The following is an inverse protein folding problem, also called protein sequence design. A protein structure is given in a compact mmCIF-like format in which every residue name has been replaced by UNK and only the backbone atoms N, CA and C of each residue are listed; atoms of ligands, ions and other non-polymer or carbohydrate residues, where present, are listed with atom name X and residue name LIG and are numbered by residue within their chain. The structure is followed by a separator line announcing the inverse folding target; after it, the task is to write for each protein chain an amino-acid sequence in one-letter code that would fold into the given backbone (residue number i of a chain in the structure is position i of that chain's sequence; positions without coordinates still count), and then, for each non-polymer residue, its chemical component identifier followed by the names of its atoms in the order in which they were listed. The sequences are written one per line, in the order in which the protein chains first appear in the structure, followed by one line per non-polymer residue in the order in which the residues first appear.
data_IF_895474498508
#
_entry.id   IF_895474498508
#
_cell.length_a   1.000
_cell.length_b   1.000
_cell.length_c   1.000
_cell.angle_alpha   90.00
_cell.angle_beta   90.00
_cell.angle_gamma   90.00
#
_symmetry.space_group_name_H-M   'P 1'
#
loop_
_entity.id
_entity.type
_entity.pdbx_description
1 polymer ?
#
# COMPACT_ATOMS: atom_id res chain seq x y z
N UNK A 1 10.70 7.38 12.15
CA UNK A 1 11.16 7.73 11.09
C UNK A 1 10.24 8.94 10.80
N UNK A 2 10.99 10.18 10.72
CA UNK A 2 9.84 11.03 9.73
C UNK A 2 10.55 11.68 8.39
N UNK A 3 10.04 12.12 7.80
CA UNK A 3 10.46 12.53 6.54
C UNK A 3 11.23 14.12 6.81
N UNK A 4 12.58 13.64 5.95
CA UNK A 4 13.73 14.40 5.86
C UNK A 4 14.43 14.49 7.26
N UNK A 5 14.63 12.84 7.35
CA UNK A 5 15.68 12.58 8.08
C UNK A 5 17.17 12.12 7.44
N UNK A 6 17.92 11.86 8.36
CA UNK A 6 19.27 11.53 7.49
C UNK A 6 19.16 9.90 7.39
N UNK A 7 19.61 9.30 5.98
CA UNK A 7 19.65 8.11 5.43
C UNK A 7 20.11 7.75 6.78
N UNK A 8 19.36 5.98 6.82
CA UNK A 8 19.80 5.25 8.34
C UNK A 8 20.78 5.61 8.95
N UNK A 9 19.47 6.33 9.70
CA UNK A 9 19.22 7.19 11.68
C UNK A 9 18.51 6.24 12.17
N UNK A 10 17.82 5.08 11.70
CA UNK A 10 16.54 4.70 12.18
C UNK A 10 16.45 3.18 12.03
N UNK A 11 17.48 2.55 11.98
CA UNK A 11 17.36 1.60 12.13
C UNK A 11 17.74 0.31 12.84
N UNK A 12 17.55 -0.91 12.60
CA UNK A 12 17.48 -1.73 13.66
C UNK A 12 17.88 -3.29 13.20
N UNK A 13 18.30 -4.38 13.99
CA UNK A 13 18.84 -5.32 14.12
C UNK A 13 17.65 -6.52 13.20
N UNK A 14 16.47 -6.27 12.87
CA UNK A 14 15.46 -7.05 12.16
C UNK A 14 15.41 -6.18 10.95
N UNK A 15 14.98 -4.70 10.50
CA UNK A 15 15.24 -4.02 9.64
C UNK A 15 16.74 -4.37 8.37
N UNK A 16 17.98 -4.96 9.41
CA UNK A 16 19.50 -4.86 8.88
C UNK A 16 19.11 -6.69 8.17
N UNK A 17 18.18 -7.54 8.62
CA UNK A 17 17.98 -8.88 8.55
C UNK A 17 19.44 -9.96 8.80
N UNK A 18 19.60 -9.09 10.84
CA UNK A 18 20.59 -9.95 11.37
C UNK A 18 20.53 -11.20 11.29
N UNK A 19 21.34 -12.49 12.21
CA UNK A 19 21.06 -13.47 11.85
C UNK A 19 20.02 -13.55 13.40
N UNK A 20 19.29 -14.52 13.69
CA UNK A 20 18.42 -14.37 14.59
C UNK A 20 17.36 -13.58 15.22
N UNK A 21 17.44 -12.51 14.29
CA UNK A 21 16.12 -11.52 14.57
C UNK A 21 14.95 -11.85 13.18
N UNK A 22 13.56 -11.44 13.81
CA UNK A 22 12.13 -11.47 13.46
C UNK A 22 11.36 -10.46 13.77
N UNK A 23 10.87 -9.67 12.46
CA UNK A 23 9.63 -9.09 13.32
C UNK A 23 8.64 -9.45 14.18
N UNK A 24 7.68 -8.37 14.87
CA UNK A 24 6.98 -8.78 15.53
C UNK A 24 5.97 -7.55 15.39
N UNK A 25 4.66 -8.21 15.40
CA UNK A 25 3.62 -7.32 15.18
C UNK A 25 3.12 -6.17 16.29
N UNK A 26 2.98 -4.92 15.35
CA UNK A 26 2.59 -3.64 16.69
C UNK A 26 1.28 -3.81 16.95
N UNK A 27 0.74 -3.70 18.61
CA UNK A 27 -0.79 -3.57 18.13
C UNK A 27 -1.35 -2.12 18.17
N UNK A 28 -0.70 -1.48 17.71
CA UNK A 28 -1.11 -0.16 17.03
C UNK A 28 -1.54 -0.14 15.71
N UNK A 29 -0.32 -1.50 14.71
CA UNK A 29 -0.73 -1.34 13.42
C UNK A 29 -1.81 -1.93 13.07
N UNK A 30 -2.34 -3.26 14.43
CA UNK A 30 -3.77 -3.87 14.13
C UNK A 30 -4.67 -3.64 14.18
N UNK A 31 -4.50 -2.23 15.81
CA UNK A 31 -6.02 -0.77 15.51
C UNK A 31 -5.96 -0.75 14.59
N UNK A 32 -4.90 -0.01 13.81
CA UNK A 32 -5.18 0.90 12.88
C UNK A 32 -5.88 0.00 11.37
N UNK A 33 -5.48 -0.78 11.21
CA UNK A 33 -6.10 -2.09 10.16
C UNK A 33 -7.33 -2.31 10.22
N UNK A 34 -7.81 -2.38 11.52
CA UNK A 34 -8.96 -2.96 12.34
C UNK A 34 -10.11 -1.58 11.90
N UNK A 35 -9.57 -0.46 12.31
CA UNK A 35 -10.00 1.08 12.04
C UNK A 35 -10.36 1.04 10.51
N UNK A 36 -9.27 0.64 9.85
CA UNK A 36 -8.99 0.99 8.23
C UNK A 36 -10.56 0.57 7.49
N UNK A 37 -10.39 -1.64 7.89
CA UNK A 37 -11.33 -2.28 7.13
C UNK A 37 -12.59 -1.71 7.56
N UNK A 38 -13.05 -1.51 9.10
CA UNK A 38 -14.12 -1.04 9.59
C UNK A 38 -15.03 0.48 8.82
N UNK A 39 -14.45 1.07 8.48
CA UNK A 39 -14.76 2.19 7.88
C UNK A 39 -14.80 2.24 5.69
N UNK A 40 -14.14 1.03 5.43
CA UNK A 40 -14.40 0.87 4.44
C UNK A 40 -14.94 -0.53 4.20
N UNK A 41 -16.03 -0.76 5.24
CA UNK A 41 -17.40 -1.69 5.01
C UNK A 41 -16.58 -3.45 4.83
N UNK A 42 -15.76 -3.48 5.22
CA UNK A 42 -14.68 -4.57 5.05
C UNK A 42 -15.31 -5.40 6.10
N UNK A 43 -15.37 -6.90 6.03
CA UNK A 43 -15.63 -8.05 7.09
C UNK A 43 -14.06 -8.23 7.75
N UNK A 44 -14.03 -7.93 8.98
CA UNK A 44 -13.15 -8.02 9.67
C UNK A 44 -12.68 -10.08 9.91
N UNK A 45 -11.39 -10.33 9.77
CA UNK A 45 -11.47 -11.52 9.96
C UNK A 45 -11.40 -12.32 11.75
N UNK A 46 -12.28 -13.21 11.86
CA UNK A 46 -11.38 -14.02 13.42
C UNK A 46 -10.55 -14.24 13.19
N UNK A 47 -9.46 -14.47 12.25
CA UNK A 47 -8.28 -15.49 11.81
C UNK A 47 -7.85 -14.73 10.81
N UNK A 48 -6.28 -14.13 10.94
CA UNK A 48 -5.49 -14.36 10.00
C UNK A 48 -3.86 -14.48 10.02
N UNK A 49 -3.41 -14.47 9.39
CA UNK A 49 -1.47 -14.79 9.31
C UNK A 49 -0.91 -14.22 8.17
N UNK A 50 0.21 -14.05 8.87
CA UNK A 50 1.38 -13.18 7.98
C UNK A 50 2.22 -14.60 7.57
N UNK A 51 2.40 -14.14 5.82
CA UNK A 51 3.11 -15.05 5.26
C UNK A 51 4.53 -13.99 4.80
N UNK A 52 5.98 -14.73 4.42
CA UNK A 52 6.50 -14.60 4.50
C UNK A 52 6.95 -14.42 2.60
N UNK A 53 6.95 -12.94 1.92
CA UNK A 53 6.83 -13.04 0.16
C UNK A 53 8.30 -12.48 0.22
N UNK A 54 8.46 -13.83 -0.60
CA UNK A 54 10.02 -13.60 -1.06
C UNK A 54 10.28 -12.40 -1.87
N UNK A 55 11.49 -11.69 -1.51
CA UNK A 55 11.81 -10.59 -2.01
C UNK A 55 13.07 -10.45 -2.16
N UNK A 56 13.94 -10.43 -2.99
CA UNK A 56 15.95 -10.37 -3.17
C UNK A 56 15.92 -9.05 -3.99
N UNK A 57 15.54 -7.85 -3.38
CA UNK A 57 16.34 -6.97 -3.57
C UNK A 57 16.96 -5.78 -2.50
N UNK A 58 18.05 -4.99 -2.66
CA UNK A 58 18.81 -4.63 -2.01
C UNK A 58 18.10 -3.41 -0.61
N UNK A 59 16.86 -2.80 -1.17
CA UNK A 59 15.69 -2.59 -0.03
C UNK A 59 15.33 -2.95 0.97
N UNK A 60 15.56 -4.35 0.64
CA UNK A 60 15.14 -5.52 1.68
C UNK A 60 16.39 -6.37 2.48
N UNK A 61 17.32 -5.78 2.97
CA UNK A 61 17.97 -6.58 3.66
C UNK A 61 17.83 -8.24 4.04
N UNK A 62 16.46 -8.51 4.74
CA UNK A 62 16.19 -9.88 5.08
C UNK A 62 16.04 -11.09 4.17
N UNK A 63 15.94 -10.15 2.67
CA UNK A 63 15.26 -11.13 1.34
C UNK A 63 13.65 -11.52 1.69
N UNK A 64 12.80 -11.32 2.25
CA UNK A 64 11.55 -11.34 2.44
C UNK A 64 10.39 -10.59 3.30
N UNK A 65 9.31 -9.91 2.72
CA UNK A 65 8.67 -8.76 3.80
C UNK A 65 7.44 -9.57 3.86
N UNK A 66 7.12 -9.65 5.37
CA UNK A 66 6.07 -9.62 6.04
C UNK A 66 4.96 -9.48 5.35
N UNK A 67 4.13 -9.84 5.01
CA UNK A 67 2.88 -9.54 4.46
C UNK A 67 1.60 -10.48 4.68
N UNK A 68 0.43 -10.58 4.12
CA UNK A 68 -0.65 -11.49 4.16
C UNK A 68 -1.35 -11.83 2.36
N UNK A 69 -1.47 -13.17 2.22
CA UNK A 69 -2.26 -13.60 1.17
C UNK A 69 -3.48 -14.44 1.30
N UNK A 70 -3.39 -14.98 1.78
CA UNK A 70 -4.56 -16.31 1.47
C UNK A 70 -5.69 -16.22 2.87
N UNK A 71 -5.09 -15.27 4.00
CA UNK A 71 -5.91 -15.17 5.20
C UNK A 71 -5.21 -13.70 5.74
N UNK A 72 -6.47 -12.22 4.38
CA UNK A 72 -5.45 -11.07 5.20
C UNK A 72 -6.63 -10.67 6.54
N UNK A 73 -6.34 -9.94 6.92
CA UNK A 73 -7.28 -8.80 8.05
C UNK A 73 -8.38 -8.96 8.25
N UNK A 74 -9.09 -8.73 6.26
CA UNK A 74 -10.12 -8.35 6.21
C UNK A 74 -10.41 -8.14 4.64
N UNK A 75 -12.18 -8.77 4.32
CA UNK A 75 -12.27 -9.17 3.07
C UNK A 75 -13.68 -8.16 2.66
N UNK A 76 -14.07 -8.45 1.20
CA UNK A 76 -14.95 -8.18 0.74
C UNK A 76 -16.33 -6.48 1.46
N UNK A 77 -15.25 -5.39 1.43
CA UNK A 77 -16.05 -4.35 1.69
C UNK A 77 -16.44 -3.78 0.04
N UNK A 78 -16.62 -2.40 0.58
CA UNK A 78 -16.94 -0.87 -0.34
C UNK A 78 -16.61 0.01 0.17
N UNK A 79 -16.87 1.10 -0.97
CA UNK A 79 -16.78 2.73 -0.52
C UNK A 79 -17.87 3.05 -1.60
N UNK A 80 -18.27 4.30 -1.18
CA UNK A 80 -19.31 4.90 -2.51
C UNK A 80 -18.32 6.23 -2.77
N UNK A 81 -18.45 6.39 -3.67
CA UNK A 81 -17.76 7.94 -4.46
C UNK A 81 -18.86 8.64 -4.78
N UNK A 82 -18.28 9.86 -4.59
CA UNK A 82 -19.03 10.99 -5.53
C UNK A 82 -18.07 11.44 -6.65
N UNK A 83 -18.75 11.54 -7.88
CA UNK A 83 -17.81 11.39 -8.49
C UNK A 83 -18.32 12.72 -9.84
N UNK A 84 -17.48 13.72 -9.98
CA UNK A 84 -17.91 15.25 -9.98
C UNK A 84 -17.49 15.69 -11.12
N UNK A 85 -17.54 15.88 -12.58
CA UNK A 85 -16.89 16.18 -13.61
C UNK A 85 -17.26 17.77 -14.42
N UNK A 86 -16.46 18.65 -14.33
CA UNK A 86 -17.41 19.81 -15.22
C UNK A 86 -18.17 19.74 -16.51
N UNK A 87 -19.34 20.23 -16.34
CA UNK A 87 -20.38 20.09 -17.39
C UNK A 87 -20.88 19.02 -17.07
N UNK A 88 -21.31 18.05 -16.10
CA UNK A 88 -22.41 16.85 -16.30
C UNK A 88 -22.68 16.80 -14.95
N UNK A 89 -23.82 16.05 -14.69
CA UNK A 89 -24.66 15.48 -13.38
C UNK A 89 -23.35 14.60 -12.58
N UNK A 90 -23.54 14.98 -10.87
CA UNK A 90 -22.14 14.37 -10.28
C UNK A 90 -23.71 13.07 -10.27
N UNK A 91 -22.32 11.90 -9.70
CA UNK A 91 -22.98 10.38 -9.58
C UNK A 91 -22.54 9.52 -8.71
N UNK A 92 -22.98 8.62 -7.81
CA UNK A 92 -22.56 8.14 -6.82
C UNK A 92 -22.14 6.61 -7.31
N UNK A 93 -20.77 6.34 -6.67
CA UNK A 93 -20.04 5.48 -7.83
C UNK A 93 -20.17 4.40 -6.50
N UNK A 94 -20.31 3.00 -6.12
CA UNK A 94 -19.96 1.92 -5.39
C UNK A 94 -18.96 1.27 -5.98
N UNK A 95 -17.70 1.19 -5.23
CA UNK A 95 -16.65 0.57 -5.65
C UNK A 95 -16.20 -1.04 -4.53
N UNK A 96 -16.75 -1.55 -5.25
CA UNK A 96 -16.11 -2.78 -3.97
C UNK A 96 -14.46 -3.00 -3.84
N UNK A 97 -14.26 -3.59 -2.45
CA UNK A 97 -12.74 -4.06 -1.98
C UNK A 97 -12.75 -5.10 -1.82
N UNK A 98 -11.71 -5.83 -2.40
CA UNK A 98 -11.83 -7.04 -2.52
C UNK A 98 -11.01 -7.71 -0.99
N UNK A 99 -10.27 -7.14 -0.52
CA UNK A 99 -9.34 -7.02 0.79
C UNK A 99 -8.47 -5.62 1.19
N UNK A 100 -7.84 -6.16 2.54
CA UNK A 100 -7.68 -5.02 3.22
C UNK A 100 -6.28 -5.81 3.90
N UNK A 101 -4.72 -5.78 3.83
CA UNK A 101 -4.21 -6.60 4.33
C UNK A 101 -2.92 -5.78 5.09
N UNK A 102 -2.27 -6.48 5.91
CA UNK A 102 -1.59 -5.72 6.81
C UNK A 102 0.07 -6.32 5.96
N UNK A 103 1.28 -5.61 6.18
CA UNK A 103 2.31 -6.08 5.18
C UNK A 103 3.15 -4.18 6.03
N UNK A 104 4.80 -4.76 5.34
CA UNK A 104 5.84 -3.83 5.45
C UNK A 104 6.34 -3.02 4.51
N UNK A 105 6.98 -2.36 4.78
CA UNK A 105 7.39 -1.01 3.66
C UNK A 105 8.46 -1.78 3.77
N UNK A 106 9.16 -1.48 2.33
CA UNK A 106 11.07 -1.86 2.12
C UNK A 106 11.90 0.06 1.70
N UNK A 107 12.84 -0.76 2.27
CA UNK A 107 13.72 0.59 2.24
C UNK A 107 13.57 1.69 0.80
N UNK A 108 14.24 3.02 1.20
CA UNK A 108 14.29 3.46 -0.33
C UNK A 108 15.46 3.39 -1.35
N UNK A 109 15.15 3.52 -2.30
CA UNK A 109 16.65 3.51 -3.10
C UNK A 109 16.59 4.83 -4.17
N UNK A 110 17.82 5.18 -4.11
CA UNK A 110 17.99 6.42 -4.80
C UNK A 110 19.01 6.46 -6.12
N UNK A 111 19.14 6.66 -7.11
CA UNK A 111 19.67 6.09 -8.25
C UNK A 111 20.65 7.09 -8.80
N UNK A 112 21.62 7.30 -8.76
CA UNK A 112 22.43 8.39 -9.07
C UNK A 112 22.58 8.65 -10.37
N UNK A 113 22.01 9.94 -11.07
CA UNK A 113 22.81 10.41 -12.27
C UNK A 113 20.74 10.26 -12.90
N UNK A 114 20.01 9.59 -12.83
CA UNK A 114 18.75 8.65 -13.32
C UNK A 114 17.50 8.60 -12.38
N UNK A 115 16.75 9.38 -12.70
CA UNK A 115 15.56 9.00 -12.36
C UNK A 115 14.59 6.85 -12.73
N UNK A 116 15.55 6.56 -13.32
CA UNK A 116 15.44 4.84 -13.52
C UNK A 116 16.76 4.12 -13.54
N UNK A 117 16.44 2.68 -13.04
CA UNK A 117 17.70 1.90 -13.30
C UNK A 117 18.72 2.06 -14.30
N UNK A 118 17.98 1.96 -15.57
CA UNK A 118 18.82 1.94 -16.60
C UNK A 118 19.73 3.28 -16.54
N UNK A 119 20.77 3.37 -16.92
CA UNK A 119 21.65 4.39 -16.97
C UNK A 119 22.27 5.49 -15.39
N UNK A 120 22.06 4.17 -14.24
CA UNK A 120 22.25 4.56 -12.71
C UNK A 120 23.26 4.27 -12.62
N UNK A 121 24.72 4.55 -12.27
CA UNK A 121 25.96 3.75 -12.08
C UNK A 121 26.08 3.08 -10.88
N UNK A 122 25.53 3.39 -10.17
CA UNK A 122 25.15 3.34 -8.70
C UNK A 122 24.04 3.61 -7.85
N UNK A 123 23.38 2.95 -6.83
CA UNK A 123 22.13 3.05 -5.98
C UNK A 123 22.58 3.17 -4.76
N UNK A 124 22.32 4.54 -4.27
CA UNK A 124 22.08 4.26 -2.31
C UNK A 124 20.88 3.70 -1.82
N UNK A 125 20.76 3.50 -0.77
CA UNK A 125 19.68 2.51 -0.05
C UNK A 125 19.66 3.50 1.29
N UNK A 126 18.29 3.86 1.04
CA UNK A 126 18.31 4.50 2.57
C UNK A 126 17.19 3.40 3.50
N UNK A 127 17.36 2.89 4.54
CA UNK A 127 16.81 1.76 5.25
C UNK A 127 15.74 2.50 6.52
N UNK A 128 15.33 3.95 6.50
CA UNK A 128 14.78 4.51 7.50
C UNK A 128 13.25 4.03 7.43
N UNK A 129 12.54 3.92 5.70
CA UNK A 129 11.36 3.05 5.87
C UNK A 129 11.24 1.69 6.15
N UNK A 130 12.40 1.09 5.52
CA UNK A 130 12.21 -0.29 5.95
C UNK A 130 11.68 -0.79 6.92
N UNK A 131 10.66 -1.79 7.05
CA UNK A 131 9.89 -2.72 8.15
C UNK A 131 8.85 -1.23 8.70
N UNK A 132 8.91 -0.38 8.48
CA UNK A 132 7.35 0.41 8.63
C UNK A 132 6.18 -0.33 8.05
N UNK A 133 5.15 -0.29 9.06
CA UNK A 133 3.89 -0.87 9.16
C UNK A 133 3.34 -0.12 7.97
N UNK A 134 2.34 -1.24 6.66
CA UNK A 134 1.90 -0.48 5.66
C UNK A 134 0.51 -1.71 5.49
N UNK A 135 -0.20 -0.98 5.10
CA UNK A 135 -1.71 -1.78 4.74
C UNK A 135 -1.91 -1.72 3.35
N UNK A 136 -1.93 -2.63 2.44
CA UNK A 136 -2.98 -2.68 1.33
C UNK A 136 -4.34 -2.71 0.88
N UNK A 137 -4.67 -1.88 -0.31
CA UNK A 137 -6.42 -1.89 -0.10
C UNK A 137 -6.18 -2.24 -1.52
N UNK A 138 -7.04 -3.63 -1.80
CA UNK A 138 -7.15 -3.86 -3.29
C UNK A 138 -8.51 -3.53 -2.95
N UNK A 139 -8.56 -2.52 -4.60
CA UNK A 139 -10.04 -2.86 -5.12
C UNK A 139 -10.39 -4.01 -5.88
N UNK A 140 -11.93 -3.98 -6.08
CA UNK A 140 -12.84 -5.37 -7.13
C UNK A 140 -12.07 -4.17 -8.95
N UNK A 141 -12.53 -4.58 -10.04
CA UNK A 141 -12.48 -3.79 -11.09
C UNK A 141 -13.24 -3.45 -11.39
N UNK A 142 -13.92 -2.86 -10.67
CA UNK A 142 -15.63 -1.71 -10.97
C UNK A 142 -14.96 -0.70 -11.25
N UNK A 143 -14.04 -0.12 -11.35
CA UNK A 143 -13.56 1.35 -11.41
C UNK A 143 -13.00 1.49 -13.27
N UNK A 144 -14.03 2.54 -13.68
CA UNK A 144 -13.97 2.48 -16.08
C UNK A 144 -13.26 3.51 -16.27
N UNK A 145 -13.03 4.80 -15.25
CA UNK A 145 -12.81 6.05 -16.20
C UNK A 145 -11.63 6.66 -15.11
N UNK A 146 -10.08 6.82 -15.20
CA UNK A 146 -9.50 7.80 -14.61
C UNK A 146 -9.94 8.59 -13.42
N UNK A 147 -10.93 9.46 -13.39
CA UNK A 147 -11.65 10.00 -12.83
C UNK A 147 -12.21 9.79 -11.42
N UNK A 148 -13.09 8.37 -11.83
CA UNK A 148 -13.53 7.03 -11.01
C UNK A 148 -12.12 6.98 -10.18
N UNK A 149 -11.23 6.34 -10.46
CA UNK A 149 -9.60 6.05 -10.05
C UNK A 149 -9.54 7.19 -9.12
N UNK A 150 -9.41 8.76 -9.54
CA UNK A 150 -9.06 9.44 -8.82
C UNK A 150 -9.72 9.67 -7.80
N UNK A 151 -10.94 9.92 -7.95
CA UNK A 151 -12.28 9.93 -6.42
C UNK A 151 -11.89 9.22 -5.64
N UNK A 152 -12.13 7.97 -6.42
CA UNK A 152 -11.76 6.75 -5.14
C UNK A 152 -10.65 6.72 -4.41
N UNK A 153 -9.09 6.81 -4.65
CA UNK A 153 -8.18 7.20 -4.34
C UNK A 153 -7.95 8.53 -3.01
N UNK A 154 -8.90 9.56 -3.79
CA UNK A 154 -9.09 11.11 -2.74
C UNK A 154 -10.20 10.33 -1.47
N UNK A 155 -10.86 9.67 -1.87
CA UNK A 155 -11.66 9.29 -1.04
C UNK A 155 -11.32 8.30 0.31
N UNK A 156 -10.20 7.55 -0.26
CA UNK A 156 -9.59 6.75 0.34
C UNK A 156 -8.63 7.71 1.89
N UNK A 157 -7.53 8.14 0.54
CA UNK A 157 -7.19 9.45 1.73
C UNK A 157 -8.13 10.36 2.58
N UNK A 158 -8.82 10.65 2.43
CA UNK A 158 -9.72 11.31 3.37
C UNK A 158 -9.84 10.79 4.51
N UNK A 159 -10.78 9.15 4.49
CA UNK A 159 -11.23 8.02 5.45
C UNK A 159 -9.51 8.17 5.96
N UNK A 160 -8.67 7.36 5.62
CA UNK A 160 -7.31 7.50 6.46
C UNK A 160 -6.95 8.96 7.11
N UNK A 161 -6.87 9.79 6.49
CA UNK A 161 -6.86 11.02 7.67
C UNK A 161 -7.40 11.09 8.58
N UNK A 162 -8.94 11.22 8.22
CA UNK A 162 -9.73 11.30 9.61
C UNK A 162 -10.50 10.56 10.58
N UNK A 163 -9.52 9.08 10.31
CA UNK A 163 -9.35 8.52 11.25
C UNK A 163 -7.63 8.40 11.95
N UNK A 164 -7.27 9.14 11.70
CA UNK A 164 -5.83 9.65 12.08
C UNK A 164 -4.90 8.11 12.10
N UNK A 165 -5.08 7.53 11.02
CA UNK A 165 -4.03 6.15 10.72
C UNK A 165 -3.14 6.87 9.63
N UNK A 166 -3.68 7.50 8.71
CA UNK A 166 -2.49 8.02 8.25
C UNK A 166 -2.58 10.00 7.80
N UNK A 167 -1.29 10.30 7.66
CA UNK A 167 -1.40 11.94 6.90
C UNK A 167 -1.78 11.69 5.92
N UNK A 168 -1.76 10.35 4.99
CA UNK A 168 -2.23 10.64 3.49
C UNK A 168 -1.27 11.66 2.63
N UNK A 169 0.02 11.41 3.17
CA UNK A 169 0.76 12.42 2.42
C UNK A 169 1.42 12.21 1.17
N UNK A 170 1.18 12.07 -0.10
CA UNK A 170 1.66 11.30 -1.29
C UNK A 170 2.94 11.82 -1.49
N UNK A 171 3.23 13.21 -1.54
CA UNK A 171 4.72 13.61 -1.47
C UNK A 171 5.57 12.88 -0.49
N UNK A 172 5.22 12.39 0.91
CA UNK A 172 6.16 11.91 1.15
C UNK A 172 6.22 10.52 1.78
N UNK A 173 5.24 9.93 0.49
CA UNK A 173 5.07 8.51 0.39
C UNK A 173 3.92 8.02 1.40
N UNK A 174 3.65 8.78 2.48
CA UNK A 174 2.79 7.96 3.40
C UNK A 174 1.16 7.44 2.70
N UNK A 175 0.99 7.53 1.35
CA UNK A 175 0.04 7.12 0.63
C UNK A 175 0.10 6.81 -0.86
N UNK A 176 0.40 5.84 -1.56
CA UNK A 176 0.77 5.37 -2.91
C UNK A 176 -0.63 4.65 -3.72
N UNK A 177 -0.68 5.18 -4.88
CA UNK A 177 -1.71 4.29 -5.56
C UNK A 177 -1.05 3.72 -6.84
N UNK A 178 -1.24 2.14 -6.89
CA UNK A 178 -1.10 1.68 -8.49
C UNK A 178 -1.83 1.66 -8.91
N UNK A 179 -2.48 1.78 -10.44
CA UNK A 179 -2.92 1.85 -11.11
C UNK A 179 -2.98 0.33 -12.03
N UNK A 180 -4.09 -0.42 -11.99
CA UNK A 180 -3.94 -1.68 -13.36
C UNK A 180 -4.53 -1.72 -14.17
N UNK A 181 -4.53 -1.15 -15.14
CA UNK A 181 -5.36 -1.18 -16.45
C UNK A 181 -5.32 -2.46 -17.33
N UNK A 182 -6.34 -3.32 -17.61
CA UNK A 182 -6.96 -4.00 -18.15
C UNK A 182 -7.57 -4.02 -19.18
N UNK A 183 -7.37 -4.02 -20.94
CA UNK A 183 -8.28 -3.95 -21.93
C UNK A 183 -8.93 -5.46 -22.23
N UNK A 184 -10.33 -5.58 -22.25
CA UNK A 184 -10.77 -7.07 -22.64
C UNK A 184 -11.01 -7.11 -24.60
N UNK A 185 -10.39 -8.00 -24.57
CA UNK A 185 -9.58 -8.22 -26.51
C UNK A 185 -10.69 -9.47 -26.54
N UNK A 186 -11.55 -8.92 -27.66
CA UNK A 186 -12.14 -9.94 -28.35
C UNK A 186 -11.70 -10.50 -29.48
N UNK A 187 -11.13 -11.83 -29.28
CA UNK A 187 -10.58 -12.76 -30.36
C UNK A 187 -11.03 -13.15 -31.23
N UNK A 188 -11.79 -12.47 -32.42
CA UNK A 188 -12.23 -13.22 -33.80
C UNK A 188 -11.41 -14.53 -34.13
N UNK A 189 -12.02 -15.57 -34.23
CA UNK A 189 -11.43 -16.53 -34.72
C UNK A 189 -11.86 -16.59 -36.69
N UNK A 190 -11.02 -16.50 -36.83
CA UNK A 190 -10.63 -16.40 -38.16
C UNK A 190 -10.93 -18.26 -38.75
#
# INVERSE_FOLDING_TARGET
TAFGDDPNTHIDPVVCGLPGTLPVLNEKVLEYAVKTSLALNLNVAEHCKFDRKQYFYPDLPKNYQISQFDEPIAEDGWLEVEISEKGKDSYIKKIGIERLHMEEDAGKLVHAGSDRLDGSKYSLVDYNRAGIALVEIVSKPDIRTGREASEYASEIRRTVRYLGVSDGNMQEGSLRCDVNISVPVSYTHL
#
